data_IF_994108523146
#
_entry.id   IF_994108523146
#
_cell.length_a   1.000
_cell.length_b   1.000
_cell.length_c   1.000
_cell.angle_alpha   90.00
_cell.angle_beta   90.00
_cell.angle_gamma   90.00
#
_symmetry.space_group_name_H-M   'P 1'
#
loop_
_entity.id
_entity.type
_entity.pdbx_description
1 polymer ?
#
# COMPACT_ATOMS: atom_id res chain seq x y z
N UNK A 1 -14.83 -4.55 -10.00
CA UNK A 1 -14.99 -6.02 -10.08
C UNK A 1 -15.81 -6.09 -8.69
N UNK A 2 -16.68 -6.40 -8.73
CA UNK A 2 -18.17 -5.89 -8.21
C UNK A 2 -18.86 -7.11 -7.60
N UNK A 3 -18.58 -8.11 -8.48
CA UNK A 3 -19.58 -9.36 -8.42
C UNK A 3 -19.66 -9.75 -7.06
N UNK A 4 -20.62 -10.10 -6.16
CA UNK A 4 -20.86 -10.29 -4.92
C UNK A 4 -20.56 -12.43 -4.58
N UNK A 5 -20.68 -12.61 -5.29
CA UNK A 5 -20.71 -14.35 -5.37
C UNK A 5 -19.50 -14.65 -4.82
N UNK A 6 -19.32 -15.35 -3.75
CA UNK A 6 -17.98 -15.77 -3.22
C UNK A 6 -16.96 -16.34 -3.99
N UNK A 7 -15.49 -15.35 -3.86
CA UNK A 7 -14.50 -15.92 -4.51
C UNK A 7 -14.43 -15.49 -6.17
N UNK A 8 -15.33 -14.95 -6.21
CA UNK A 8 -15.43 -13.84 -7.63
C UNK A 8 -14.62 -13.17 -7.49
N UNK A 9 -14.29 -12.27 -6.16
CA UNK A 9 -13.32 -10.92 -6.24
C UNK A 9 -12.08 -10.85 -6.20
N UNK A 10 -12.07 -12.55 -4.99
CA UNK A 10 -11.03 -12.89 -5.10
C UNK A 10 -9.90 -13.47 -6.70
N UNK A 11 -10.92 -14.09 -7.18
CA UNK A 11 -10.08 -14.60 -8.50
C UNK A 11 -10.13 -13.51 -9.71
N UNK A 12 -10.65 -12.36 -9.47
CA UNK A 12 -10.76 -11.21 -10.46
C UNK A 12 -9.44 -10.32 -9.77
N UNK A 13 -9.13 -10.19 -8.99
CA UNK A 13 -7.92 -9.48 -8.46
C UNK A 13 -6.69 -10.05 -8.48
N UNK A 14 -6.91 -11.54 -8.41
CA UNK A 14 -6.02 -12.42 -8.85
C UNK A 14 -5.24 -12.91 -10.14
N UNK A 15 -6.54 -12.83 -10.98
CA UNK A 15 -6.05 -12.61 -12.44
C UNK A 15 -5.44 -11.17 -13.25
N UNK A 16 -6.05 -10.20 -12.12
CA UNK A 16 -5.53 -8.49 -12.73
C UNK A 16 -3.89 -8.89 -12.61
N UNK A 17 -3.66 -8.94 -11.20
CA UNK A 17 -2.00 -9.14 -11.11
C UNK A 17 -1.90 -9.85 -11.88
N UNK A 18 -1.96 -11.32 -12.43
CA UNK A 18 -1.16 -12.10 -13.30
C UNK A 18 -0.84 -11.43 -14.83
N UNK A 19 -2.36 -10.80 -14.97
CA UNK A 19 -1.85 -10.31 -16.43
C UNK A 19 -1.12 -8.92 -16.54
N UNK A 20 -1.20 -8.11 -15.35
CA UNK A 20 -0.40 -6.83 -14.81
C UNK A 20 1.11 -7.29 -14.95
N UNK A 21 1.39 -8.66 -14.39
CA UNK A 21 3.10 -8.83 -14.34
C UNK A 21 3.56 -9.82 -15.68
N UNK A 22 2.48 -10.11 -16.42
CA UNK A 22 3.03 -10.63 -18.00
C UNK A 22 2.63 -9.73 -19.01
N UNK A 23 1.83 -8.88 -18.64
CA UNK A 23 1.90 -7.49 -19.77
C UNK A 23 2.00 -6.31 -20.14
N UNK A 24 2.60 -5.98 -18.35
CA UNK A 24 2.82 -4.73 -17.89
C UNK A 24 3.11 -3.45 -18.73
N UNK A 25 4.06 -3.92 -20.02
CA UNK A 25 4.47 -3.13 -21.13
C UNK A 25 3.41 -2.71 -22.02
N UNK A 26 2.35 -3.48 -22.08
CA UNK A 26 1.44 -2.78 -23.04
C UNK A 26 0.54 -2.09 -22.61
N UNK A 27 0.42 -2.20 -21.50
CA UNK A 27 -0.71 -1.08 -20.40
C UNK A 27 -0.12 0.21 -20.36
N UNK A 28 1.56 0.57 -20.34
CA UNK A 28 1.74 1.65 -20.22
C UNK A 28 2.00 2.72 -21.34
N UNK A 29 1.73 2.10 -22.25
CA UNK A 29 1.77 2.54 -24.12
C UNK A 29 0.77 3.19 -24.57
N UNK A 30 0.94 3.87 -25.12
CA UNK A 30 -0.73 3.95 -25.86
C UNK A 30 -0.82 3.28 -27.36
N UNK A 31 -2.18 2.73 -27.21
CA UNK A 31 -2.19 1.47 -27.96
C UNK A 31 -3.14 2.07 -29.17
N UNK A 32 -3.03 2.15 -30.25
CA UNK A 32 -3.67 2.39 -31.69
C UNK A 32 -5.22 2.34 -31.15
N UNK A 33 -6.05 3.36 -31.77
CA UNK A 33 -6.74 4.03 -31.44
C UNK A 33 -7.33 4.11 -30.16
N UNK A 34 -6.91 4.61 -29.32
CA UNK A 34 -6.92 5.16 -27.97
C UNK A 34 -6.24 6.32 -27.56
N UNK A 35 -6.86 7.40 -26.40
CA UNK A 35 -6.29 8.35 -26.84
C UNK A 35 -5.35 8.79 -25.58
N UNK A 36 -5.57 7.63 -24.37
CA UNK A 36 -4.31 7.32 -23.20
C UNK A 36 -4.02 6.05 -23.18
N UNK A 37 -2.20 5.92 -22.41
CA UNK A 37 -2.50 4.45 -21.76
C UNK A 37 -3.37 4.45 -21.16
N UNK A 38 -3.38 2.38 -20.85
CA UNK A 38 -4.64 2.03 -20.29
C UNK A 38 -4.03 2.16 -18.59
N UNK A 39 -3.05 2.33 -18.17
CA UNK A 39 -2.49 2.35 -16.88
C UNK A 39 -3.36 4.14 -16.46
N UNK A 40 -3.28 4.77 -17.42
CA UNK A 40 -3.92 6.06 -16.92
C UNK A 40 -5.45 6.11 -16.64
N UNK A 41 -6.34 5.32 -17.35
CA UNK A 41 -7.52 4.89 -17.71
C UNK A 41 -8.09 3.94 -16.21
N UNK A 42 -6.81 3.39 -15.64
CA UNK A 42 -6.89 2.79 -14.90
C UNK A 42 -7.29 3.29 -13.28
N UNK A 43 -6.08 4.70 -13.08
CA UNK A 43 -5.81 5.08 -12.19
C UNK A 43 -7.17 6.18 -11.94
N UNK A 44 -7.77 6.80 -13.27
CA UNK A 44 -8.89 7.06 -13.15
C UNK A 44 -10.38 6.49 -12.61
N UNK A 45 -10.41 4.95 -12.63
CA UNK A 45 -10.96 4.25 -12.39
C UNK A 45 -11.11 3.78 -10.78
N UNK A 46 -10.02 3.40 -9.82
CA UNK A 46 -9.64 3.02 -8.77
C UNK A 46 -10.71 3.66 -8.11
N UNK A 47 -11.13 4.52 -7.35
CA UNK A 47 -12.45 4.77 -6.93
C UNK A 47 -13.98 3.93 -6.74
N UNK A 48 -14.04 3.59 -8.34
CA UNK A 48 -14.88 2.85 -8.45
C UNK A 48 -14.67 1.16 -8.23
N UNK A 49 -13.29 1.28 -8.93
CA UNK A 49 -13.20 -0.53 -9.03
C UNK A 49 -13.05 -0.83 -7.48
N UNK A 50 -12.33 -0.10 -6.86
CA UNK A 50 -12.39 -1.07 -5.73
C UNK A 50 -13.33 -0.66 -4.25
N UNK A 51 -14.42 0.15 -4.84
CA UNK A 51 -15.22 0.21 -3.53
C UNK A 51 -15.70 -0.93 -2.61
N UNK A 52 -15.96 -2.31 -3.72
CA UNK A 52 -16.17 -3.49 -3.24
C UNK A 52 -14.88 -4.48 -2.68
N UNK A 53 -13.96 -4.19 -2.76
CA UNK A 53 -12.98 -4.83 -2.30
C UNK A 53 -12.43 -5.20 -0.93
N UNK A 54 -12.05 -6.34 0.06
CA UNK A 54 -11.53 -6.43 0.93
C UNK A 54 -10.19 -6.26 0.81
N UNK A 55 -9.95 -6.04 1.95
CA UNK A 55 -8.07 -5.78 2.38
C UNK A 55 -6.80 -6.96 1.58
N UNK A 56 -7.46 -8.29 1.54
CA UNK A 56 -6.74 -8.75 0.38
C UNK A 56 -6.70 -8.51 -0.77
N UNK A 57 -7.92 -7.98 -1.42
CA UNK A 57 -8.09 -7.53 -2.66
C UNK A 57 -7.62 -6.64 -3.30
N UNK A 58 -7.74 -5.83 -2.55
CA UNK A 58 -7.31 -4.25 -2.02
C UNK A 58 -5.23 -4.58 -2.40
N UNK A 59 -4.93 -5.47 -1.51
CA UNK A 59 -3.57 -5.78 -1.19
C UNK A 59 -3.12 -5.98 -2.47
N UNK A 60 -4.13 -7.22 -3.48
CA UNK A 60 -3.92 -7.90 -4.81
C UNK A 60 -3.62 -6.58 -5.91
N UNK A 61 -4.68 -5.69 -6.11
CA UNK A 61 -5.20 -4.74 -6.65
C UNK A 61 -4.01 -3.72 -6.62
N UNK A 62 -3.66 -3.47 -5.57
CA UNK A 62 -2.17 -2.31 -5.69
C UNK A 62 -0.95 -2.88 -5.96
N UNK A 63 -0.75 -3.90 -5.64
CA UNK A 63 0.80 -4.65 -6.31
C UNK A 63 0.18 -4.75 -7.98
N UNK A 64 -0.97 -5.05 -8.60
CA UNK A 64 -1.24 -5.29 -9.72
C UNK A 64 -0.54 -3.36 -10.77
N UNK A 65 -1.03 -2.83 -9.98
CA UNK A 65 -0.89 -1.29 -10.24
C UNK A 65 0.56 -0.88 -10.24
N UNK A 66 1.14 -1.15 -9.18
CA UNK A 66 3.18 -1.34 -8.96
C UNK A 66 3.77 -1.83 -9.89
N UNK A 67 3.14 -3.59 -10.36
CA UNK A 67 3.99 -3.88 -11.72
C UNK A 67 3.40 -3.35 -12.71
N UNK A 68 2.16 -2.91 -13.14
CA UNK A 68 2.21 -2.16 -14.25
C UNK A 68 2.57 -0.62 -14.63
N UNK A 69 3.10 0.08 -13.37
CA UNK A 69 3.68 1.14 -13.35
C UNK A 69 5.15 0.89 -13.26
N UNK A 70 5.80 0.16 -12.82
CA UNK A 70 7.19 -0.56 -13.18
C UNK A 70 7.77 -0.80 -14.62
N UNK A 71 6.71 -1.08 -15.11
CA UNK A 71 7.29 -0.74 -16.56
C UNK A 71 7.58 0.24 -17.41
N UNK A 72 7.18 1.42 -16.83
CA UNK A 72 7.50 3.14 -17.45
C UNK A 72 8.88 2.78 -17.15
N UNK A 73 9.88 3.22 -17.89
CA UNK A 73 11.19 3.50 -17.74
C UNK A 73 11.70 4.81 -16.90
N UNK A 74 11.15 5.35 -16.86
CA UNK A 74 11.67 7.01 -16.20
C UNK A 74 10.92 6.65 -14.57
N UNK A 75 11.95 7.04 -14.08
CA UNK A 75 11.56 7.00 -12.12
C UNK A 75 10.87 8.06 -11.94
N UNK A 76 10.65 9.57 -12.10
CA UNK A 76 10.04 10.36 -11.96
C UNK A 76 8.57 10.17 -12.25
N UNK A 77 8.26 9.65 -13.68
CA UNK A 77 7.08 9.27 -14.05
C UNK A 77 6.42 8.33 -12.91
N UNK A 78 7.41 7.01 -12.98
CA UNK A 78 6.62 6.52 -12.09
C UNK A 78 6.42 6.60 -10.34
N UNK A 79 6.71 7.79 -10.30
CA UNK A 79 6.63 7.78 -9.03
C UNK A 79 5.28 8.97 -8.58
N UNK A 80 5.22 9.93 -10.19
CA UNK A 80 4.29 10.36 -10.09
C UNK A 80 3.01 9.82 -10.08
N UNK A 81 2.74 8.83 -10.92
CA UNK A 81 1.46 7.66 -11.09
C UNK A 81 1.47 6.88 -9.94
N UNK A 82 2.41 6.60 -9.46
CA UNK A 82 2.30 6.20 -7.53
C UNK A 82 1.63 7.27 -6.72
N UNK A 83 1.94 8.65 -6.81
CA UNK A 83 1.15 9.62 -5.99
C UNK A 83 -0.49 9.83 -6.29
N UNK A 84 -0.57 9.53 -7.86
CA UNK A 84 -1.87 9.49 -8.06
C UNK A 84 -2.55 8.43 -8.01
N UNK A 85 -1.91 7.16 -7.91
CA UNK A 85 -2.43 5.64 -7.21
C UNK A 85 -3.18 5.67 -6.05
N UNK A 86 -2.23 6.28 -5.33
CA UNK A 86 -2.09 6.04 -3.99
C UNK A 86 -2.44 7.16 -3.04
N UNK A 87 -3.58 8.07 -3.88
CA UNK A 87 -4.31 9.56 -3.49
C UNK A 87 -5.44 9.12 -2.14
N UNK A 88 -6.10 8.26 -2.98
CA UNK A 88 -7.48 7.68 -1.58
C UNK A 88 -6.80 6.83 -0.76
N UNK A 89 -5.89 6.02 -0.80
CA UNK A 89 -5.12 5.63 0.47
C UNK A 89 -4.99 6.17 1.25
N UNK A 90 -3.71 7.18 0.77
CA UNK A 90 -3.41 8.77 1.53
C UNK A 90 -4.04 9.23 2.65
N UNK A 91 -5.47 9.92 1.61
CA UNK A 91 -6.46 10.34 2.11
C UNK A 91 -7.28 9.83 3.04
N UNK A 92 -7.65 8.41 3.58
CA UNK A 92 -7.88 7.82 4.19
C UNK A 92 -7.28 7.87 5.61
N UNK A 93 -5.62 7.66 5.57
CA UNK A 93 -4.82 7.70 6.42
C UNK A 93 -4.97 8.68 7.36
N UNK A 94 -4.56 9.93 6.25
CA UNK A 94 -4.95 11.42 6.92
C UNK A 94 -5.79 11.78 8.11
N UNK A 95 -6.91 10.92 7.12
CA UNK A 95 -8.38 11.32 8.59
C UNK A 95 -8.32 10.03 9.35
N UNK A 96 -8.04 9.16 9.59
CA UNK A 96 -7.85 8.36 10.80
C UNK A 96 -7.14 8.67 11.46
N UNK A 97 -5.36 9.47 10.99
CA UNK A 97 -4.06 10.28 11.84
C UNK A 97 -4.58 11.46 12.52
N UNK A 98 -5.63 11.85 11.87
CA UNK A 98 -5.95 13.64 12.20
C UNK A 98 -7.02 12.94 13.86
N UNK A 99 -7.30 11.83 13.63
CA UNK A 99 -8.35 12.06 15.30
C UNK A 99 -7.21 11.80 16.32
N UNK A 100 -5.96 11.27 16.10
CA UNK A 100 -5.02 11.33 17.57
C UNK A 100 -4.88 12.61 17.56
N UNK A 101 -4.40 13.69 16.65
CA UNK A 101 -3.51 14.93 16.89
C UNK A 101 -4.74 16.00 17.70
N UNK A 102 -5.74 15.36 18.01
CA UNK A 102 -6.35 15.78 19.02
C UNK A 102 -6.65 15.78 20.41
N UNK A 103 -5.51 15.83 20.91
CA UNK A 103 -4.87 15.64 22.20
C UNK A 103 -4.93 14.58 23.18
N UNK A 104 -5.78 13.63 22.23
CA UNK A 104 -5.19 11.87 23.10
C UNK A 104 -5.16 11.12 22.07
N UNK A 105 -3.82 10.58 21.65
CA UNK A 105 -3.46 9.94 20.68
C UNK A 105 -3.73 8.26 21.19
N UNK A 106 -4.35 8.10 22.47
CA UNK A 106 -4.94 6.77 22.53
C UNK A 106 -6.48 6.24 22.38
N UNK A 107 -6.86 7.46 21.86
CA UNK A 107 -7.85 7.42 21.19
C UNK A 107 -8.02 6.29 19.79
N UNK A 108 -6.50 5.95 19.37
CA UNK A 108 -6.35 5.20 18.24
C UNK A 108 -6.39 3.48 18.60
N UNK A 109 -5.80 3.43 19.92
CA UNK A 109 -5.85 2.38 20.36
C UNK A 109 -7.19 1.72 20.89
N UNK A 110 -8.17 2.81 21.27
CA UNK A 110 -8.95 2.20 21.64
C UNK A 110 -10.03 2.12 20.10
N UNK A 111 -10.12 2.72 19.39
CA UNK A 111 -10.73 2.11 18.01
C UNK A 111 -10.36 1.42 16.52
N UNK A 112 -10.78 0.26 17.51
CA UNK A 112 -11.12 -1.24 16.69
C UNK A 112 -10.78 -1.08 15.31
N UNK A 113 -12.08 -0.03 14.53
CA UNK A 113 -12.05 0.25 13.16
C UNK A 113 -10.74 0.98 12.59
N UNK A 114 -10.25 2.17 13.60
CA UNK A 114 -9.10 2.76 13.34
C UNK A 114 -8.10 1.93 13.31
N UNK A 115 -7.47 1.09 14.19
CA UNK A 115 -6.34 0.25 14.23
C UNK A 115 -6.98 -1.01 12.64
N UNK A 116 -7.96 -1.42 12.36
CA UNK A 116 -8.17 -2.28 11.17
C UNK A 116 -7.51 -1.52 9.81
N UNK A 117 -8.35 -0.16 9.77
CA UNK A 117 -7.83 0.90 8.49
C UNK A 117 -6.83 1.50 8.35
N UNK A 118 -5.49 0.91 9.24
CA UNK A 118 -4.23 1.94 9.95
C UNK A 118 -3.62 0.43 9.12
N UNK A 119 -3.98 -0.92 9.46
CA UNK A 119 -3.41 -2.15 9.07
C UNK A 119 -3.35 -2.13 7.67
N UNK A 120 -4.84 -2.34 7.28
CA UNK A 120 -5.13 -2.19 5.83
C UNK A 120 -4.62 -0.99 5.27
N UNK A 121 -4.53 -0.13 5.04
CA UNK A 121 -3.45 1.10 4.49
C UNK A 121 -2.08 0.49 4.70
N UNK A 122 -1.31 0.07 5.58
CA UNK A 122 -0.06 0.14 5.74
C UNK A 122 0.47 -1.50 4.29
N UNK A 123 -0.97 -2.21 4.65
CA UNK A 123 -0.39 -3.54 3.79
C UNK A 123 -0.74 -2.72 1.79
N UNK A 124 -1.32 -1.78 1.89
CA UNK A 124 -1.62 -1.69 0.66
C UNK A 124 -0.48 -1.35 0.41
N UNK A 125 0.37 0.18 0.88
CA UNK A 125 1.96 0.63 0.81
C UNK A 125 2.91 -0.23 0.61
N UNK A 126 2.64 -1.51 1.18
CA UNK A 126 3.80 -2.72 1.22
C UNK A 126 3.50 -3.06 -0.24
N UNK A 127 2.16 -3.39 -0.82
CA UNK A 127 2.46 -4.44 -1.74
C UNK A 127 2.77 -3.17 -3.17
N UNK A 128 2.35 -2.14 -2.77
CA UNK A 128 2.98 -0.87 -3.55
C UNK A 128 4.00 -0.93 -3.65
N UNK A 129 5.00 -0.57 -2.81
CA UNK A 129 6.37 -1.04 -2.66
C UNK A 129 7.00 -2.75 -3.59
N UNK A 130 6.15 -3.46 -3.28
CA UNK A 130 7.16 -4.35 -3.65
C UNK A 130 6.97 -4.91 -5.37
N UNK A 131 5.31 -4.34 -5.65
CA UNK A 131 5.24 -4.06 -6.98
C UNK A 131 6.04 -3.07 -7.96
N UNK A 132 6.24 -1.75 -7.83
CA UNK A 132 7.09 -0.82 -8.17
C UNK A 132 8.47 -0.41 -7.85
N UNK A 133 8.80 -0.95 -6.32
CA UNK A 133 10.01 -1.08 -6.02
C UNK A 133 10.24 0.93 -5.77
N UNK A 134 11.67 1.60 -6.13
CA UNK A 134 11.94 2.20 -5.39
C UNK A 134 11.30 3.58 -5.73
N UNK A 135 10.26 3.36 -6.92
CA UNK A 135 9.38 4.46 -7.29
C UNK A 135 8.29 4.87 -6.16
N UNK A 136 8.27 4.17 -5.13
CA UNK A 136 7.32 4.04 -3.74
C UNK A 136 7.85 4.92 -2.59
N UNK A 137 8.75 4.96 -2.95
CA UNK A 137 9.78 5.81 -1.93
C UNK A 137 9.06 7.22 -1.29
N UNK A 138 8.65 8.27 -2.31
CA UNK A 138 8.29 9.75 -2.13
C UNK A 138 6.24 9.49 -1.48
N UNK A 139 6.22 8.29 -1.86
CA UNK A 139 4.66 8.52 -1.45
C UNK A 139 4.48 7.41 0.25
N UNK A 140 6.01 6.87 0.40
CA UNK A 140 5.89 6.02 1.57
C UNK A 140 6.61 7.38 3.01
N UNK A 141 7.51 8.61 2.29
CA UNK A 141 8.46 9.33 2.96
C UNK A 141 7.36 9.63 3.28
N UNK A 142 6.35 10.64 2.62
CA UNK A 142 4.92 11.31 2.97
C UNK A 142 4.12 10.86 4.31
N UNK A 143 4.10 9.53 4.64
CA UNK A 143 3.20 8.71 5.97
C UNK A 143 4.14 8.80 6.47
N UNK A 144 5.90 8.45 6.40
CA UNK A 144 6.66 7.89 7.43
C UNK A 144 6.68 7.94 8.26
N UNK A 145 6.71 9.76 9.03
CA UNK A 145 6.55 10.22 10.16
C UNK A 145 5.79 9.77 11.13
N UNK A 146 4.33 9.68 10.58
CA UNK A 146 3.28 9.00 11.23
C UNK A 146 3.08 7.77 11.76
N UNK A 147 3.74 7.04 10.57
CA UNK A 147 3.76 5.57 10.22
C UNK A 147 5.16 5.21 12.22
N UNK A 148 6.10 5.96 12.05
CA UNK A 148 7.21 5.97 13.37
C UNK A 148 6.09 6.57 14.89
N UNK A 149 4.93 7.38 14.76
CA UNK A 149 4.37 7.64 15.86
C UNK A 149 3.46 6.48 16.23
N UNK A 150 2.33 6.38 15.03
CA UNK A 150 2.13 5.03 15.17
C UNK A 150 2.35 3.74 15.82
N UNK A 151 3.67 3.39 15.36
CA UNK A 151 4.26 2.15 15.62
C UNK A 151 4.97 2.33 17.25
N UNK A 152 5.01 3.82 17.88
CA UNK A 152 5.66 4.07 19.37
C UNK A 152 4.85 3.94 20.31
N UNK A 153 3.41 4.15 19.85
CA UNK A 153 2.41 4.63 20.14
C UNK A 153 1.66 3.14 21.03
N UNK A 154 1.73 2.55 19.71
CA UNK A 154 1.34 0.89 19.77
C UNK A 154 2.11 0.05 20.78
N UNK A 155 3.50 0.50 20.87
CA UNK A 155 4.65 -0.27 21.18
C UNK A 155 4.16 -0.33 22.62
N UNK A 156 3.86 1.69 23.24
CA UNK A 156 3.53 1.75 24.44
C UNK A 156 2.06 1.01 25.08
N UNK A 157 1.17 0.89 24.66
CA UNK A 157 0.00 0.54 24.64
C UNK A 157 0.30 -0.92 25.18
N UNK A 158 0.86 -2.05 24.19
CA UNK A 158 0.98 -3.26 24.43
C UNK A 158 1.82 -3.53 25.61
N UNK A 159 2.84 -2.51 25.70
CA UNK A 159 3.95 -2.59 26.78
C UNK A 159 2.58 -2.27 28.47
N UNK A 160 2.54 -1.26 28.33
CA UNK A 160 1.22 -1.03 29.73
C UNK A 160 0.15 -2.09 29.45
N UNK A 161 -0.18 -2.45 28.88
CA UNK A 161 -0.99 -4.04 28.97
C UNK A 161 -1.14 -5.14 29.79
N UNK A 162 0.63 -5.27 30.33
CA UNK A 162 1.38 -6.58 30.39
C UNK A 162 1.37 -6.09 32.00
N UNK A 163 0.64 -4.74 32.87
CA UNK A 163 0.86 -4.57 34.04
C UNK A 163 -0.93 -4.96 34.45
N UNK A 164 -0.57 -4.46 36.11
CA UNK A 164 -1.67 -5.03 37.07
C UNK A 164 -3.20 -4.27 36.50
N UNK A 165 -2.79 -3.67 35.75
CA UNK A 165 -4.25 -3.03 35.48
C UNK A 165 -4.05 -2.67 33.73
N UNK A 166 -4.63 -3.99 33.50
CA UNK A 166 -4.75 -3.50 31.54
C UNK A 166 -5.75 -2.73 31.26
N UNK A 167 -5.09 -1.90 30.74
CA UNK A 167 -5.99 -0.44 30.47
C UNK A 167 -6.71 -0.68 29.11
N UNK A 168 -6.13 -1.54 28.00
CA UNK A 168 -6.81 -2.11 26.88
C UNK A 168 -7.70 -3.71 26.94
N UNK A 169 -8.21 -3.83 26.18
CA UNK A 169 -8.94 -4.74 25.89
C UNK A 169 -7.82 -5.66 25.06
N UNK A 170 -8.05 -6.91 24.75
CA UNK A 170 -6.62 -8.10 24.65
C UNK A 170 -7.12 -8.26 23.15
N UNK A 171 -8.03 -7.93 22.46
CA UNK A 171 -8.25 -7.90 21.13
C UNK A 171 -7.62 -7.23 20.65
N UNK A 172 -8.11 -5.52 20.95
CA UNK A 172 -7.30 -3.83 20.69
C UNK A 172 -5.67 -4.37 20.69
N UNK A 173 -5.16 -5.35 21.95
CA UNK A 173 -3.66 -5.74 22.18
C UNK A 173 -3.05 -6.34 20.79
N UNK A 174 -3.64 -7.49 20.40
CA UNK A 174 -3.84 -8.43 19.57
C UNK A 174 -3.63 -7.17 18.00
N UNK A 175 -4.64 -6.44 17.55
CA UNK A 175 -4.85 -5.62 16.33
C UNK A 175 -3.34 -4.53 16.52
N UNK A 176 -3.08 -4.27 17.49
CA UNK A 176 -1.68 -3.24 17.97
C UNK A 176 -0.65 -4.58 17.36
N UNK A 177 -0.31 -5.43 17.95
CA UNK A 177 0.54 -5.85 17.82
C UNK A 177 0.71 -6.65 15.81
N UNK A 178 -0.40 -6.50 15.06
CA UNK A 178 -0.59 -6.81 14.41
C UNK A 178 0.01 -5.60 12.96
N UNK A 179 -0.59 -4.71 13.62
CA UNK A 179 -0.10 -3.01 13.07
C UNK A 179 1.51 -3.06 12.88
N UNK A 180 1.92 -3.48 14.46
CA UNK A 180 3.57 -3.33 14.52
C UNK A 180 4.37 -4.00 13.50
N UNK A 181 3.62 -5.27 13.27
CA UNK A 181 4.36 -6.00 12.61
C UNK A 181 4.04 -6.06 11.24
N UNK A 182 2.78 -5.14 10.49
CA UNK A 182 2.50 -4.57 9.16
C UNK A 182 3.24 -3.33 8.87
N UNK A 183 4.23 -2.26 9.72
CA UNK A 183 5.40 -1.08 9.82
C UNK A 183 6.29 -1.88 9.76
N UNK A 184 6.50 -2.94 10.31
CA UNK A 184 8.27 -3.41 10.02
C UNK A 184 8.24 -4.19 8.36
N UNK A 185 7.66 -4.91 7.93
CA UNK A 185 6.71 -5.51 6.88
C UNK A 185 6.88 -4.44 5.50
N UNK A 186 6.44 -3.50 6.00
CA UNK A 186 6.80 -2.10 4.99
C UNK A 186 7.79 -1.59 4.86
N UNK A 187 8.19 -1.54 5.49
CA UNK A 187 10.01 -1.23 6.11
C UNK A 187 10.63 -2.08 5.25
N UNK A 188 10.70 -3.37 5.59
CA UNK A 188 10.91 -4.39 4.70
C UNK A 188 11.08 -4.25 3.25
N UNK A 189 9.83 -4.47 3.10
CA UNK A 189 9.27 -4.57 1.64
C UNK A 189 9.98 -3.85 1.05
N UNK A 190 10.25 -2.54 1.39
CA UNK A 190 10.53 -1.56 0.94
C UNK A 190 11.96 -1.19 0.15
N UNK A 191 12.70 -1.64 1.39
CA UNK A 191 14.32 -1.99 1.31
C UNK A 191 14.46 -3.11 0.74
N UNK A 192 14.02 -4.14 0.82
CA UNK A 192 14.00 -5.40 -0.21
C UNK A 192 13.96 -5.40 -1.72
N UNK A 193 13.06 -4.45 -2.19
CA UNK A 193 12.52 -3.71 -3.42
C UNK A 193 13.43 -2.91 -3.74
N UNK A 194 13.49 -1.93 -3.63
CA UNK A 194 14.68 -1.31 -3.93
C UNK A 194 16.17 -1.42 -3.77
N UNK A 195 16.49 -2.53 -3.40
CA UNK A 195 18.04 -3.05 -3.41
C UNK A 195 17.65 -4.11 -4.56
N UNK A 196 16.94 -4.67 -5.09
CA UNK A 196 16.44 -5.69 -5.91
C UNK A 196 16.40 -4.86 -7.30
N UNK A 197 16.06 -3.87 -7.25
CA UNK A 197 15.79 -2.32 -8.20
C UNK A 197 16.73 -1.78 -8.56
N UNK A 198 17.57 -1.52 -7.85
CA UNK A 198 19.06 -0.63 -8.05
C UNK A 198 20.44 -1.72 -8.59
N UNK A 199 20.24 -3.24 -7.89
CA UNK A 199 20.73 -3.91 -8.75
C UNK A 199 20.71 -4.66 -10.19
N UNK A 200 19.05 -4.69 -10.71
CA UNK A 200 18.88 -4.71 -11.78
C UNK A 200 19.06 -3.61 -12.65
N UNK A 201 19.05 -1.90 -12.09
CA UNK A 201 19.65 -0.99 -12.87
C UNK A 201 21.19 -1.12 -13.38
N UNK A 202 21.67 -1.58 -12.24
CA UNK A 202 22.99 -1.96 -12.52
C UNK A 202 23.65 -2.64 -13.90
N UNK A 203 23.15 -3.69 -13.88
CA UNK A 203 22.89 -5.08 -14.75
C UNK A 203 22.69 -4.93 -15.82
N UNK A 204 21.91 -3.80 -16.08
CA UNK A 204 21.69 -3.24 -17.60
C UNK A 204 22.39 -2.04 -17.74
N UNK A 205 23.03 -1.48 -17.29
CA UNK A 205 24.06 -0.58 -17.35
C UNK A 205 25.02 -0.73 -18.04
N UNK A 206 25.37 -2.11 -17.48
CA UNK A 206 26.82 -3.21 -17.49
C UNK A 206 26.80 -3.88 -18.45
N UNK A 207 25.60 -4.23 -19.33
CA UNK A 207 25.10 -4.71 -20.56
C UNK A 207 25.00 -3.89 -21.81
N UNK A 208 25.68 -2.72 -21.36
CA UNK A 208 25.47 -1.86 -22.99
C UNK A 208 27.14 -1.66 -23.61
N UNK A 209 26.95 -1.88 -24.52
CA UNK A 209 28.12 -1.82 -25.95
C UNK A 209 29.42 -0.41 -25.16
#
# INVERSE_FOLDING_TARGET
MHEQFPGVKDMATDTFLRICQKCSKKMVVLQPGETSPFVNQVIEAIPRETADLDVLQLCNFYEAMGRMISAIPEIPKQTNLVNQTMADVRSKWQAVIKRASFGDERILAEDQQAIRTISAILRCYERMAVGVGIASGEAIKDIYSDVLLVYKLYSQCVGASRGSSAMFSWENVKLMRKVKRDVLRLVRSFVDSAVAEQEKMKAAHMQLP
#
